data_IF_408836485256
#
_entry.id   IF_408836485256
#
_cell.length_a   1.000
_cell.length_b   1.000
_cell.length_c   1.000
_cell.angle_alpha   90.00
_cell.angle_beta   90.00
_cell.angle_gamma   90.00
#
_symmetry.space_group_name_H-M   'P 1'
#
loop_
_entity.id
_entity.type
_entity.pdbx_description
1 polymer ?
#
# COMPACT_ATOMS: atom_id res chain seq x y z
N UNK A 1 11.11 -9.03 -15.21
CA UNK A 1 9.91 -9.03 -14.68
C UNK A 1 9.65 -10.51 -13.72
N UNK A 2 9.69 -10.21 -12.32
CA UNK A 2 9.59 -10.74 -11.37
C UNK A 2 9.14 -10.01 -9.92
N UNK A 3 7.78 -10.38 -10.12
CA UNK A 3 7.27 -9.70 -8.79
C UNK A 3 5.53 -10.40 -8.79
N UNK A 4 5.55 -11.13 -7.32
CA UNK A 4 4.02 -11.74 -6.71
C UNK A 4 2.87 -10.67 -7.39
N UNK A 5 2.89 -9.78 -7.05
CA UNK A 5 1.69 -8.64 -7.30
C UNK A 5 2.25 -7.62 -8.73
N UNK A 6 1.52 -7.16 -9.49
CA UNK A 6 1.61 -5.74 -10.07
C UNK A 6 1.61 -4.43 -9.53
N UNK A 7 2.11 -3.12 -9.44
CA UNK A 7 1.65 -1.94 -9.20
C UNK A 7 0.27 -1.69 -9.45
N UNK A 8 -0.16 -1.80 -10.10
CA UNK A 8 -1.57 -1.74 -10.19
C UNK A 8 -2.40 -2.36 -8.57
N UNK A 9 -2.28 -3.90 -8.42
CA UNK A 9 -2.52 -4.75 -7.42
C UNK A 9 -2.15 -3.95 -6.43
N UNK A 10 -0.90 -3.87 -5.97
CA UNK A 10 -0.35 -2.89 -4.86
C UNK A 10 -0.75 -1.93 -4.41
N UNK A 11 -1.18 -0.87 -5.27
CA UNK A 11 -1.95 0.37 -5.22
C UNK A 11 -3.04 -0.01 -4.71
N UNK A 12 -3.87 -1.05 -5.25
CA UNK A 12 -5.32 -1.32 -4.66
C UNK A 12 -5.30 -1.91 -3.41
N UNK A 13 -4.34 -3.00 -3.02
CA UNK A 13 -4.14 -3.81 -2.06
C UNK A 13 -3.95 -2.60 -0.56
N UNK A 14 -2.81 -1.11 -0.99
CA UNK A 14 -2.22 -0.49 -0.13
C UNK A 14 -3.78 0.51 0.36
N UNK A 15 -4.87 0.99 -0.43
CA UNK A 15 -6.30 1.46 -0.57
C UNK A 15 -7.15 0.74 0.68
N UNK A 16 -7.29 -0.64 0.40
CA UNK A 16 -7.86 -1.41 1.11
C UNK A 16 -7.26 -1.34 2.58
N UNK A 17 -5.65 -1.87 2.60
CA UNK A 17 -5.07 -1.51 4.14
C UNK A 17 -5.58 -0.62 5.10
N UNK A 18 -5.59 0.16 4.48
CA UNK A 18 -5.90 1.73 4.76
C UNK A 18 -7.31 1.70 5.35
N UNK A 19 -8.22 0.95 4.18
CA UNK A 19 -9.71 0.98 4.97
C UNK A 19 -9.91 -0.04 5.85
N UNK A 20 -8.93 -0.58 6.25
CA UNK A 20 -9.11 -1.61 7.32
C UNK A 20 -9.71 -3.25 6.69
N UNK A 21 -9.61 -3.46 5.71
CA UNK A 21 -10.36 -4.43 5.20
C UNK A 21 -9.17 -5.74 4.55
N UNK A 22 -8.32 -5.34 4.91
CA UNK A 22 -7.10 -6.60 4.12
C UNK A 22 -6.50 -7.59 5.20
N UNK A 23 -6.39 -8.92 4.48
CA UNK A 23 -6.22 -9.89 5.88
C UNK A 23 -4.89 -10.04 5.05
N UNK A 24 -3.98 -10.27 6.87
CA UNK A 24 -2.58 -10.09 6.88
C UNK A 24 -1.80 -10.68 5.30
N UNK A 25 -1.82 -11.97 5.05
CA UNK A 25 -1.35 -12.44 4.08
C UNK A 25 -0.81 -11.64 2.84
N UNK A 26 -2.14 -10.58 2.51
CA UNK A 26 -2.29 -9.35 1.68
C UNK A 26 -0.87 -8.29 1.91
N UNK A 27 -0.78 -7.80 3.03
CA UNK A 27 -0.31 -6.93 3.82
C UNK A 27 1.10 -7.50 3.73
N UNK A 28 1.43 -8.44 4.01
CA UNK A 28 3.22 -8.87 3.70
C UNK A 28 3.64 -9.15 1.91
N UNK A 29 2.64 -9.38 1.10
CA UNK A 29 2.88 -9.28 -0.62
C UNK A 29 3.26 -7.62 -0.70
N UNK A 30 2.46 -6.87 0.05
CA UNK A 30 3.02 -5.37 -0.24
C UNK A 30 3.83 -5.04 -0.03
N UNK A 31 4.09 -5.28 1.55
CA UNK A 31 5.48 -5.24 2.06
C UNK A 31 6.67 -5.66 1.21
N UNK A 32 6.90 -6.64 0.92
CA UNK A 32 7.58 -7.41 0.10
C UNK A 32 7.82 -6.40 -1.16
N UNK A 33 6.80 -6.30 -1.98
CA UNK A 33 6.58 -5.09 -3.12
C UNK A 33 7.15 -4.13 -2.60
N UNK A 34 7.03 -3.30 -1.89
CA UNK A 34 7.47 -2.40 -1.64
C UNK A 34 8.81 -2.19 -1.31
N UNK A 35 9.58 -3.20 -0.78
CA UNK A 35 11.22 -3.19 -0.79
C UNK A 35 11.78 -3.62 -2.32
N UNK A 36 11.04 -3.59 -3.41
CA UNK A 36 11.61 -3.53 -4.30
C UNK A 36 11.24 -2.20 -5.31
N UNK A 37 10.23 -1.46 -4.96
CA UNK A 37 9.50 -1.06 -5.48
C UNK A 37 9.21 0.49 -4.72
N UNK A 38 10.11 1.46 -5.07
CA UNK A 38 10.18 3.06 -4.63
C UNK A 38 8.80 3.56 -5.01
N UNK A 39 8.25 3.90 -6.01
CA UNK A 39 6.82 4.19 -6.30
C UNK A 39 5.92 4.02 -5.82
N UNK A 40 5.26 2.82 -5.39
CA UNK A 40 4.40 2.15 -4.10
C UNK A 40 5.05 2.54 -3.16
N UNK A 41 6.34 2.87 -2.81
CA UNK A 41 6.44 2.83 -1.22
C UNK A 41 6.58 4.54 -0.66
N UNK A 42 6.68 5.19 -1.68
CA UNK A 42 6.17 6.96 -2.46
C UNK A 42 4.55 6.93 -1.86
N UNK A 43 3.84 6.60 -3.00
CA UNK A 43 2.26 6.40 -2.86
C UNK A 43 1.58 5.99 -2.02
N UNK A 44 2.23 5.01 -0.84
CA UNK A 44 1.30 4.56 0.61
C UNK A 44 2.17 5.54 1.43
N UNK A 45 3.06 6.03 1.28
CA UNK A 45 3.81 7.60 1.70
C UNK A 45 2.54 8.61 2.05
N UNK A 46 1.83 8.98 0.94
CA UNK A 46 1.13 9.83 0.60
C UNK A 46 -0.02 9.57 1.04
N UNK A 47 -0.20 8.49 0.81
CA UNK A 47 -2.10 8.27 1.24
C UNK A 47 -1.91 8.48 3.08
N UNK A 48 -1.14 7.64 3.59
CA UNK A 48 -1.29 8.16 5.08
C UNK A 48 -1.18 9.39 5.71
N UNK A 49 0.03 10.48 4.67
CA UNK A 49 0.11 11.77 5.37
C UNK A 49 -1.32 12.34 4.41
N UNK A 50 -2.28 12.27 3.56
CA UNK A 50 -3.61 12.54 3.62
C UNK A 50 -4.85 12.00 4.15
N UNK A 51 -4.44 10.96 4.72
CA UNK A 51 -5.41 10.15 6.11
C UNK A 51 -5.40 11.15 7.25
N UNK A 52 -4.19 11.22 7.77
CA UNK A 52 -3.64 11.51 8.50
C UNK A 52 -4.13 13.07 8.79
N UNK A 53 -4.14 14.16 7.83
CA UNK A 53 -4.27 15.09 7.53
C UNK A 53 -6.70 15.04 8.14
N UNK A 54 -7.03 14.27 6.91
CA UNK A 54 -8.25 14.17 7.28
C UNK A 54 -8.73 14.09 8.90
N UNK A 55 -7.77 13.08 9.09
CA UNK A 55 -8.49 12.52 10.74
C UNK A 55 -8.51 13.59 11.56
N UNK A 56 -7.62 14.94 11.39
CA UNK A 56 -7.04 15.75 12.04
C UNK A 56 -8.25 16.90 12.05
N UNK A 57 -9.04 16.68 11.18
CA UNK A 57 -10.27 17.90 10.91
C UNK A 57 -11.27 17.33 11.67
#
# INVERSE_FOLDING_TARGET
MGRLISCKDASRLISQMHEGNVPLRARLRVRLHLLWCEACKRFDRQLRFLRLAIRRL
#
